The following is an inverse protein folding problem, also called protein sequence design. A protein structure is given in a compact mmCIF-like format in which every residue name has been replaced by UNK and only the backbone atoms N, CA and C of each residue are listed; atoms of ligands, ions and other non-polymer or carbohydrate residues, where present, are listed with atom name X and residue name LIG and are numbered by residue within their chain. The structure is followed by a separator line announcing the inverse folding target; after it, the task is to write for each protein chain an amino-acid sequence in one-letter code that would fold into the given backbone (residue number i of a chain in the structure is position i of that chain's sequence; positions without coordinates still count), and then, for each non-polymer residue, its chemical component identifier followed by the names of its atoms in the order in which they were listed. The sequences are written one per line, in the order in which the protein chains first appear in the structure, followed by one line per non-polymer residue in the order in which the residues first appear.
data_IF_383551519309
#
_entry.id   IF_383551519309
#
_cell.length_a   1.000
_cell.length_b   1.000
_cell.length_c   1.000
_cell.angle_alpha   90.00
_cell.angle_beta   90.00
_cell.angle_gamma   90.00
#
_symmetry.space_group_name_H-M   'P 1'
#
loop_
_entity.id
_entity.type
_entity.pdbx_description
1 polymer ?
#
# COMPACT_ATOMS: atom_id res chain seq x y z
N UNK A 1 28.86 -30.25 -64.81
CA UNK A 1 28.13 -29.20 -64.68
C UNK A 1 27.74 -28.14 -63.36
N UNK A 2 28.56 -27.65 -63.11
CA UNK A 2 27.88 -26.85 -61.85
C UNK A 2 27.42 -25.66 -61.94
N UNK A 3 25.91 -26.04 -61.10
CA UNK A 3 24.69 -25.05 -61.38
C UNK A 3 25.18 -24.08 -59.86
N UNK A 4 25.50 -22.56 -60.46
CA UNK A 4 25.93 -21.00 -60.40
C UNK A 4 24.30 -20.77 -59.52
N UNK A 5 23.96 -21.13 -58.29
CA UNK A 5 22.99 -20.46 -57.15
C UNK A 5 23.52 -18.88 -57.34
N UNK A 6 22.19 -18.81 -58.19
CA UNK A 6 22.25 -17.12 -58.07
C UNK A 6 21.76 -16.80 -56.53
N UNK A 7 22.94 -16.25 -56.09
CA UNK A 7 22.18 -15.56 -54.74
C UNK A 7 21.56 -14.38 -54.42
N UNK A 8 20.98 -14.24 -54.27
CA UNK A 8 19.39 -12.99 -54.46
C UNK A 8 19.74 -12.57 -53.35
N UNK A 9 19.94 -11.48 -53.54
CA UNK A 9 21.07 -9.97 -52.16
C UNK A 9 19.34 -9.50 -52.11
N UNK A 10 18.92 -9.33 -50.53
CA UNK A 10 17.74 -8.35 -50.10
C UNK A 10 17.69 -7.21 -50.28
N UNK A 11 17.19 -6.68 -50.76
CA UNK A 11 16.49 -5.01 -51.75
C UNK A 11 16.83 -4.13 -50.72
N UNK A 12 17.18 -2.71 -50.22
CA UNK A 12 17.03 -2.14 -49.99
C UNK A 12 15.47 -1.56 -49.13
N UNK A 13 14.53 -1.95 -49.99
CA UNK A 13 13.17 -2.00 -50.22
C UNK A 13 12.59 -3.11 -49.46
N UNK A 14 12.94 -3.93 -49.71
CA UNK A 14 12.87 -5.49 -48.79
C UNK A 14 12.95 -4.72 -46.96
N UNK A 15 14.04 -4.38 -46.67
CA UNK A 15 14.76 -4.27 -45.98
C UNK A 15 13.65 -3.40 -45.06
N UNK A 16 13.78 -2.06 -45.36
CA UNK A 16 12.75 -0.88 -45.22
C UNK A 16 11.39 -1.07 -44.77
N UNK A 17 10.67 -2.06 -45.43
CA UNK A 17 8.94 -2.42 -45.53
C UNK A 17 9.27 -2.81 -44.66
N UNK A 18 10.28 -3.79 -43.66
CA UNK A 18 10.34 -5.27 -42.66
C UNK A 18 10.22 -4.27 -41.59
N UNK A 19 11.58 -3.10 -41.53
CA UNK A 19 11.62 -2.06 -40.60
C UNK A 19 10.26 -1.33 -40.29
N UNK A 20 9.36 -0.80 -41.24
CA UNK A 20 8.49 -0.08 -41.28
C UNK A 20 7.42 -1.14 -40.57
N UNK A 21 6.99 -1.97 -40.44
CA UNK A 21 5.99 -2.91 -39.89
C UNK A 21 6.21 -3.24 -39.06
N UNK A 22 7.83 -3.65 -38.34
CA UNK A 22 8.02 -3.82 -36.95
C UNK A 22 8.11 -2.69 -36.35
N UNK A 23 8.30 -1.30 -36.87
CA UNK A 23 7.80 0.00 -36.15
C UNK A 23 6.56 0.10 -35.36
N UNK A 24 5.43 -0.19 -36.61
CA UNK A 24 4.08 0.16 -36.12
C UNK A 24 3.93 -0.78 -35.38
N UNK A 25 4.08 -1.99 -35.67
CA UNK A 25 3.88 -2.93 -34.65
C UNK A 25 4.32 -2.71 -33.12
N UNK A 26 5.61 -2.12 -32.94
CA UNK A 26 6.13 -2.14 -32.00
C UNK A 26 5.58 -0.76 -31.04
N UNK A 27 5.26 0.54 -32.08
CA UNK A 27 4.53 1.51 -31.53
C UNK A 27 3.16 1.74 -30.80
N UNK A 28 2.44 0.42 -31.33
CA UNK A 28 0.76 0.06 -30.77
C UNK A 28 1.31 -1.33 -29.47
N UNK A 29 2.34 -1.93 -29.83
CA UNK A 29 2.35 -3.51 -28.43
C UNK A 29 2.64 -1.93 -27.38
N UNK A 30 4.26 -1.47 -27.44
CA UNK A 30 4.50 -0.91 -26.31
C UNK A 30 3.58 0.20 -25.27
N UNK A 31 2.41 0.95 -25.50
CA UNK A 31 1.67 0.79 -24.76
C UNK A 31 0.73 -0.02 -24.03
N UNK A 32 0.13 -0.43 -24.59
CA UNK A 32 -0.43 -2.09 -24.19
C UNK A 32 -0.05 -3.07 -23.40
N UNK A 33 1.46 -3.34 -23.60
CA UNK A 33 2.28 -3.53 -22.61
C UNK A 33 2.63 -2.90 -21.37
N UNK A 34 2.67 -1.87 -21.28
CA UNK A 34 2.70 -0.80 -20.70
C UNK A 34 1.38 -0.86 -19.37
N UNK A 35 0.18 -0.60 -19.83
CA UNK A 35 -1.33 -0.99 -19.38
C UNK A 35 -1.24 -1.71 -18.77
N UNK A 36 -0.92 -3.26 -19.76
CA UNK A 36 -1.08 -4.64 -18.93
C UNK A 36 -0.54 -5.18 -18.03
N UNK A 37 0.68 -4.64 -17.77
CA UNK A 37 1.83 -4.74 -16.81
C UNK A 37 1.29 -3.76 -15.25
N UNK A 38 0.98 -2.59 -15.46
CA UNK A 38 0.78 -1.86 -14.02
C UNK A 38 -0.56 -2.65 -14.19
N UNK A 39 -2.03 -3.05 -14.68
CA UNK A 39 -2.87 -3.88 -14.39
C UNK A 39 -2.46 -5.13 -13.73
N UNK A 40 -1.61 -6.22 -13.65
CA UNK A 40 -0.84 -7.07 -13.25
C UNK A 40 -0.83 -7.08 -11.99
N UNK A 41 0.17 -5.88 -11.64
CA UNK A 41 0.57 -5.34 -10.46
C UNK A 41 -0.03 -4.59 -9.48
N UNK A 42 -1.46 -4.17 -10.20
CA UNK A 42 -2.41 -3.96 -9.05
C UNK A 42 -3.23 -5.07 -8.58
N UNK A 43 -3.25 -6.09 -9.46
CA UNK A 43 -4.26 -7.00 -9.12
C UNK A 43 -3.39 -8.02 -8.35
N UNK A 44 -2.01 -7.45 -8.33
CA UNK A 44 -1.41 -8.08 -7.00
C UNK A 44 -1.39 -7.60 -5.82
N UNK A 45 -0.82 -6.38 -6.01
CA UNK A 45 -1.40 -5.71 -4.51
C UNK A 45 -2.92 -5.59 -4.04
N UNK A 46 -3.55 -6.00 -4.66
CA UNK A 46 -5.13 -6.18 -4.23
C UNK A 46 -5.28 -7.45 -3.36
N UNK A 47 -4.37 -9.16 -4.23
CA UNK A 47 -4.24 -9.85 -3.61
C UNK A 47 -3.60 -10.11 -2.66
N UNK A 48 -2.54 -9.46 -2.00
CA UNK A 48 -1.52 -9.13 -1.07
C UNK A 48 -2.71 -8.42 0.20
N UNK A 49 -3.06 -7.47 -0.01
CA UNK A 49 -4.32 -6.55 1.08
C UNK A 49 -5.21 -7.81 1.18
N UNK A 50 -6.02 -8.88 0.66
CA UNK A 50 -6.12 -9.90 0.67
C UNK A 50 -6.00 -10.62 1.52
N UNK A 51 -4.78 -10.75 1.29
CA UNK A 51 -4.05 -12.50 2.48
C UNK A 51 -3.62 -11.41 4.01
N UNK A 52 -3.53 -10.30 3.59
CA UNK A 52 -3.29 -9.00 4.89
C UNK A 52 -4.74 -9.42 5.69
N UNK A 53 -6.15 -9.07 5.05
CA UNK A 53 -7.26 -9.55 5.78
C UNK A 53 -7.18 -10.56 6.16
N UNK A 54 -7.09 -11.94 5.46
CA UNK A 54 -7.06 -13.15 6.30
C UNK A 54 -6.47 -13.22 7.27
N UNK A 55 -5.21 -12.42 7.08
CA UNK A 55 -4.06 -12.94 8.54
C UNK A 55 -4.70 -12.46 9.94
N UNK A 56 -5.05 -10.70 9.88
CA UNK A 56 -5.76 -9.78 10.38
C UNK A 56 -6.78 -10.78 11.04
N UNK A 57 -7.45 -11.59 10.38
CA UNK A 57 -8.81 -12.68 11.13
C UNK A 57 -8.42 -14.00 11.82
N UNK A 58 -7.17 -14.51 11.01
CA UNK A 58 -6.47 -15.43 11.99
C UNK A 58 -5.73 -14.69 13.04
N UNK A 59 -5.63 -13.67 13.05
CA UNK A 59 -4.89 -13.46 14.41
C UNK A 59 -5.80 -13.30 15.14
N UNK A 60 -7.19 -11.88 15.10
CA UNK A 60 -8.12 -12.08 15.93
C UNK A 60 -8.64 -13.44 16.83
N UNK A 61 -9.17 -14.60 15.53
CA UNK A 61 -8.88 -15.68 16.60
C UNK A 61 -8.24 -15.85 17.17
N UNK A 62 -7.47 -15.65 17.20
CA UNK A 62 -5.91 -16.62 18.27
C UNK A 62 -5.71 -15.52 19.77
N UNK A 63 -6.23 -14.35 19.43
CA UNK A 63 -6.27 -13.17 20.43
C UNK A 63 -7.42 -12.80 20.88
N UNK A 64 -9.02 -13.50 21.81
CA UNK A 64 -9.61 -13.73 22.28
C UNK A 64 -10.56 -12.51 21.12
N UNK A 65 -10.28 -12.76 19.82
CA UNK A 65 -11.12 -11.72 19.02
C UNK A 65 -10.75 -10.01 19.64
N UNK A 66 -9.65 -9.90 19.87
CA UNK A 66 -9.07 -8.65 19.93
C UNK A 66 -8.15 -8.34 19.03
N UNK A 67 -8.34 -6.98 18.34
CA UNK A 67 -7.20 -6.32 17.01
C UNK A 67 -6.01 -6.44 17.16
N UNK A 68 -4.91 -6.38 16.74
CA UNK A 68 -3.60 -6.00 16.46
C UNK A 68 -2.97 -4.60 16.97
N UNK A 69 -1.98 -4.52 18.09
CA UNK A 69 -1.36 -3.09 18.40
C UNK A 69 -1.28 -2.68 17.23
N UNK A 70 -1.37 -2.05 17.40
CA UNK A 70 -0.96 -0.60 16.22
C UNK A 70 0.59 0.20 16.80
N UNK A 71 1.18 0.37 15.37
CA UNK A 71 2.25 0.72 15.28
C UNK A 71 2.41 1.83 13.80
N UNK A 72 2.63 2.85 14.28
CA UNK A 72 2.86 3.59 13.08
C UNK A 72 4.41 4.24 12.91
N UNK A 73 4.49 4.14 11.40
CA UNK A 73 5.47 4.58 10.70
C UNK A 73 7.23 4.53 11.63
N UNK A 74 8.09 4.29 10.83
CA UNK A 74 9.94 4.75 11.16
C UNK A 74 10.09 4.12 12.50
N UNK A 75 9.90 2.95 13.12
CA UNK A 75 10.30 2.59 13.77
C UNK A 75 11.43 2.50 14.06
N UNK A 76 12.35 2.18 15.31
CA UNK A 76 14.19 2.07 15.41
C UNK A 76 14.05 1.07 15.83
N UNK A 77 14.89 -0.06 15.58
CA UNK A 77 15.28 -0.18 14.36
C UNK A 77 14.79 -0.28 13.07
N UNK A 78 15.43 0.15 12.03
CA UNK A 78 14.46 0.10 10.32
C UNK A 78 13.72 -1.31 10.45
N UNK A 79 13.19 -1.27 9.63
CA UNK A 79 12.51 -2.32 8.82
C UNK A 79 13.46 -3.03 8.11
N UNK A 80 13.51 -4.88 8.74
CA UNK A 80 14.16 -5.73 8.22
C UNK A 80 16.00 -5.82 9.63
N UNK A 81 15.42 -4.78 10.45
CA UNK A 81 16.38 -4.87 11.02
C UNK A 81 16.29 -5.33 12.82
N UNK A 82 16.96 -6.62 13.44
CA UNK A 82 16.20 -7.23 15.04
C UNK A 82 16.15 -6.06 15.68
N UNK A 83 14.58 -6.39 16.08
CA UNK A 83 14.06 -5.21 17.24
C UNK A 83 12.93 -4.38 16.49
N UNK A 84 12.64 -4.53 15.43
CA UNK A 84 11.80 -3.93 14.40
C UNK A 84 10.55 -3.71 14.77
N UNK A 85 9.29 -2.85 15.25
CA UNK A 85 8.32 -3.44 15.85
C UNK A 85 7.56 -2.73 14.56
N UNK A 86 6.28 -3.28 13.96
CA UNK A 86 5.24 -2.96 12.91
C UNK A 86 4.19 -3.86 13.34
N UNK A 87 2.98 -3.54 12.68
CA UNK A 87 1.62 -4.18 12.53
C UNK A 87 2.05 -5.77 11.59
N UNK A 88 2.98 -5.54 10.46
CA UNK A 88 2.99 -6.38 9.90
C UNK A 88 4.32 -7.12 10.69
N UNK A 89 5.22 -7.00 11.44
CA UNK A 89 5.62 -8.11 12.44
C UNK A 89 4.79 -9.17 13.24
N UNK A 90 3.51 -8.39 13.39
CA UNK A 90 2.89 -8.79 14.21
C UNK A 90 2.10 -10.13 13.44
N UNK A 91 1.80 -9.57 12.39
CA UNK A 91 1.05 -10.37 11.33
C UNK A 91 1.87 -11.74 10.48
N UNK A 92 2.74 -11.16 10.43
CA UNK A 92 4.03 -12.57 9.53
C UNK A 92 3.90 -13.76 10.08
N UNK A 93 3.58 -14.28 11.21
CA UNK A 93 3.35 -15.61 11.22
C UNK A 93 1.88 -16.29 10.68
N UNK A 94 0.81 -15.37 9.91
CA UNK A 94 -0.35 -15.71 9.81
C UNK A 94 -0.45 -15.64 8.74
N UNK A 95 0.88 -15.07 7.64
CA UNK A 95 1.07 -14.83 6.33
C UNK A 95 1.78 -15.98 5.75
N UNK A 96 1.68 -16.08 4.51
CA UNK A 96 1.93 -17.46 3.78
C UNK A 96 3.59 -16.96 3.01
N UNK A 97 4.67 -17.40 3.64
CA UNK A 97 5.52 -17.15 3.72
C UNK A 97 6.72 -16.75 4.89
N UNK A 98 5.71 -16.19 5.79
CA UNK A 98 6.86 -16.25 7.41
C UNK A 98 6.94 -17.17 8.10
N UNK A 99 8.04 -17.95 7.23
CA UNK A 99 8.96 -19.01 7.85
C UNK A 99 9.96 -18.29 8.24
N UNK A 100 9.73 -18.62 9.54
CA UNK A 100 11.25 -18.84 10.84
C UNK A 100 11.51 -17.50 11.16
N UNK A 101 11.10 -17.58 12.78
CA UNK A 101 11.56 -16.52 13.60
C UNK A 101 12.85 -16.34 13.48
N UNK A 102 13.01 -14.96 14.00
CA UNK A 102 14.67 -14.35 13.91
C UNK A 102 15.30 -14.20 12.27
N UNK A 103 14.39 -13.86 11.24
CA UNK A 103 14.66 -13.23 9.80
C UNK A 103 14.70 -12.29 9.56
N UNK A 104 16.05 -11.37 9.39
CA UNK A 104 16.48 -10.15 9.12
C UNK A 104 15.40 -9.51 7.80
N UNK A 105 14.52 -10.49 6.75
CA UNK A 105 13.97 -10.48 5.77
C UNK A 105 13.13 -9.90 6.08
N UNK A 106 12.30 -8.88 5.12
CA UNK A 106 11.07 -8.33 5.56
C UNK A 106 9.87 -9.01 4.22
N UNK A 107 8.93 -9.24 4.85
CA UNK A 107 7.93 -10.31 4.09
C UNK A 107 7.15 -9.67 2.81
N UNK A 108 7.46 -10.18 1.52
CA UNK A 108 6.80 -9.38 0.30
C UNK A 108 5.60 -9.47 0.16
N UNK A 109 4.76 -10.26 1.04
CA UNK A 109 3.34 -10.07 1.23
C UNK A 109 3.04 -8.16 1.61
N UNK A 110 3.51 -7.66 3.05
CA UNK A 110 3.22 -6.42 2.71
C UNK A 110 3.79 -5.35 1.95
N UNK A 111 4.65 -6.00 0.96
CA UNK A 111 5.21 -5.12 -0.26
C UNK A 111 4.07 -4.74 -1.45
N UNK A 112 3.36 -3.90 -1.99
CA UNK A 112 2.92 -3.54 -3.28
C UNK A 112 3.47 -3.65 -4.20
N UNK A 113 3.49 -4.48 -5.27
CA UNK A 113 4.32 -4.02 -6.53
C UNK A 113 4.31 -2.73 -7.20
N UNK A 114 3.65 -1.84 -6.94
CA UNK A 114 3.80 -0.57 -7.34
C UNK A 114 3.85 0.63 -6.30
N UNK A 115 4.74 -0.04 -5.31
CA UNK A 115 5.19 1.08 -4.49
C UNK A 115 6.21 1.35 -4.93
N UNK A 116 6.07 2.86 -5.23
CA UNK A 116 7.53 3.57 -5.29
C UNK A 116 8.31 4.87 -4.77
N UNK A 117 8.23 3.94 -3.40
CA UNK A 117 8.50 5.08 -2.52
C UNK A 117 7.37 5.99 -2.05
N UNK A 118 8.12 6.66 -1.48
CA UNK A 118 7.56 8.14 -0.94
C UNK A 118 8.89 9.19 -0.45
N UNK A 119 8.74 10.51 -0.90
CA UNK A 119 10.17 11.69 -1.08
C UNK A 119 10.84 11.00 -0.01
N UNK A 120 10.72 11.13 1.15
CA UNK A 120 11.49 10.55 2.43
C UNK A 120 12.36 9.59 2.75
N UNK A 121 11.59 8.42 1.87
CA UNK A 121 12.20 7.04 2.62
C UNK A 121 13.81 7.04 2.32
N UNK A 122 14.16 7.81 1.15
CA UNK A 122 15.42 7.91 0.95
C UNK A 122 16.62 8.51 1.87
N UNK A 123 15.68 9.36 2.79
CA UNK A 123 16.15 10.29 3.42
C UNK A 123 16.73 9.58 4.92
N UNK A 124 14.94 8.89 5.65
CA UNK A 124 14.92 8.22 6.89
C UNK A 124 15.82 6.98 6.51
N UNK A 125 15.76 5.91 5.52
CA UNK A 125 16.37 5.42 5.66
C UNK A 125 17.36 5.02 3.91
N UNK A 126 19.04 5.34 4.26
CA UNK A 126 19.76 5.83 3.10
C UNK A 126 19.40 4.52 2.15
N UNK A 127 18.74 4.49 1.17
CA UNK A 127 18.98 3.77 -0.08
C UNK A 127 18.04 2.55 -0.63
N UNK A 128 17.12 3.07 1.01
CA UNK A 128 15.55 2.35 0.23
C UNK A 128 14.67 3.47 -1.26
N UNK A 129 14.32 2.46 -1.53
CA UNK A 129 14.04 2.37 -2.61
C UNK A 129 12.18 2.53 -2.98
N UNK A 130 11.58 2.24 -1.96
CA UNK A 130 10.09 1.62 -1.34
C UNK A 130 9.34 1.97 0.18
N UNK A 131 8.70 2.05 0.53
CA UNK A 131 8.17 2.70 1.83
C UNK A 131 8.08 0.84 2.26
N UNK A 132 7.91 -0.05 1.50
CA UNK A 132 8.19 -1.13 2.51
C UNK A 132 9.56 -1.60 2.64
N UNK A 133 10.46 -1.22 1.92
CA UNK A 133 12.25 -0.99 1.87
C UNK A 133 12.62 -0.48 3.68
N UNK A 134 11.66 0.49 3.42
CA UNK A 134 11.76 2.28 4.35
C UNK A 134 11.28 1.08 6.00
N UNK A 135 10.00 1.19 6.04
CA UNK A 135 8.93 1.12 7.15
C UNK A 135 8.32 -0.61 7.18
N UNK A 136 8.75 -1.60 6.25
CA UNK A 136 8.38 -3.00 6.68
C UNK A 136 6.79 -3.14 6.14
N UNK A 137 6.09 -1.84 5.80
CA UNK A 137 4.66 -2.12 4.77
C UNK A 137 4.72 -1.07 4.05
N UNK A 138 3.74 -1.34 2.85
CA UNK A 138 3.21 -0.36 2.09
C UNK A 138 2.26 -0.19 2.12
N UNK A 139 1.45 -0.74 3.63
CA UNK A 139 0.04 -0.44 3.50
C UNK A 139 -0.12 0.38 5.33
N UNK A 140 -0.63 1.07 5.32
CA UNK A 140 -1.38 2.04 6.37
C UNK A 140 -2.27 1.13 7.13
N UNK A 141 -1.76 0.78 8.32
CA UNK A 141 -2.90 0.71 9.68
C UNK A 141 -3.72 1.86 10.14
N UNK A 142 -4.99 1.03 10.34
CA UNK A 142 -5.94 2.39 10.92
C UNK A 142 -5.75 2.38 12.22
N UNK A 143 -5.56 3.44 13.03
CA UNK A 143 -4.91 3.83 14.10
C UNK A 143 -5.80 3.21 15.20
N UNK A 144 -7.36 3.84 14.98
CA UNK A 144 -8.73 3.56 15.81
C UNK A 144 -9.04 2.03 15.86
N UNK A 145 -8.88 1.58 14.48
CA UNK A 145 -9.76 0.25 14.19
C UNK A 145 -8.59 -0.96 14.86
N UNK A 146 -7.09 -0.79 15.50
CA UNK A 146 -6.39 -1.57 15.80
C UNK A 146 -6.16 -1.31 17.30
N UNK A 147 -5.56 -1.79 18.84
CA UNK A 147 -5.40 -1.58 19.73
C UNK A 147 -4.44 -0.55 19.87
N UNK A 148 -4.26 0.06 20.94
CA UNK A 148 -3.20 0.60 21.45
C UNK A 148 -2.89 0.44 22.92
N UNK A 149 -1.61 0.64 23.02
CA UNK A 149 -1.06 -0.05 24.81
C UNK A 149 -0.30 1.10 24.66
N UNK A 150 -0.25 1.15 26.33
CA UNK A 150 0.33 2.30 26.49
C UNK A 150 1.87 2.18 26.69
N UNK A 151 3.08 2.64 26.45
CA UNK A 151 4.13 2.50 27.09
C UNK A 151 4.45 1.12 25.80
N UNK A 152 3.94 0.62 24.72
CA UNK A 152 4.27 -0.19 23.84
C UNK A 152 3.95 0.18 22.25
N UNK A 153 2.61 1.22 22.42
CA UNK A 153 2.90 1.37 20.93
C UNK A 153 3.11 2.51 20.58
N UNK A 154 3.44 2.98 19.44
CA UNK A 154 4.18 4.29 19.30
C UNK A 154 3.87 4.56 17.72
N UNK A 155 4.44 5.89 17.86
CA UNK A 155 4.00 6.79 16.37
C UNK A 155 5.78 7.64 16.35
N UNK A 156 6.24 7.38 15.07
CA UNK A 156 7.62 7.90 14.83
C UNK A 156 8.48 8.02 15.97
N UNK A 157 8.44 6.51 16.80
CA UNK A 157 9.25 6.06 17.90
C UNK A 157 8.64 7.43 19.12
N UNK A 158 7.65 7.55 19.37
CA UNK A 158 7.19 8.19 20.28
C UNK A 158 6.19 7.14 21.05
N UNK A 159 6.58 6.38 22.16
CA UNK A 159 5.54 5.72 22.85
C UNK A 159 4.25 6.39 23.13
N UNK A 160 3.48 5.87 23.15
CA UNK A 160 1.88 6.41 23.48
C UNK A 160 1.44 6.27 24.91
N UNK A 161 1.27 6.89 25.45
CA UNK A 161 1.15 7.08 27.11
C UNK A 161 -0.62 7.06 27.70
N UNK A 162 -1.46 6.24 26.62
CA UNK A 162 -2.90 5.41 26.72
C UNK A 162 -2.76 4.41 26.39
N UNK A 163 -3.71 3.84 27.17
CA UNK A 163 -4.47 2.35 26.24
C UNK A 163 -5.63 2.16 25.55
N UNK A 164 -6.15 1.42 24.54
CA UNK A 164 -6.94 1.29 24.13
C UNK A 164 -7.18 0.04 23.31
N UNK A 165 -8.03 -0.69 23.64
CA UNK A 165 -8.11 -2.45 22.81
C UNK A 165 -9.23 -1.94 22.24
N UNK A 166 -9.32 -2.77 21.08
CA UNK A 166 -10.47 -2.69 20.03
C UNK A 166 -10.74 -4.76 20.38
N UNK A 167 -11.81 -4.52 20.30
CA UNK A 167 -12.44 -6.04 19.93
C UNK A 167 -13.26 -6.22 18.94
N UNK A 168 -13.21 -7.47 18.27
CA UNK A 168 -14.14 -7.62 16.52
C UNK A 168 -15.69 -7.09 16.86
N UNK A 169 -15.63 -7.80 18.28
CA UNK A 169 -17.16 -7.52 18.81
C UNK A 169 -17.37 -6.05 18.63
N UNK A 170 -16.93 -4.69 19.19
CA UNK A 170 -16.96 -3.38 19.15
C UNK A 170 -17.14 -3.03 18.03
N UNK A 171 -16.92 -3.28 16.73
CA UNK A 171 -16.50 -2.38 15.36
C UNK A 171 -18.60 -2.71 14.87
N UNK A 172 -18.85 -1.82 14.85
CA UNK A 172 -20.18 -1.76 14.39
C UNK A 172 -20.93 -2.01 13.10
N UNK A 173 -19.80 -1.72 12.09
CA UNK A 173 -19.70 -1.74 10.89
C UNK A 173 -18.40 -2.72 10.00
N UNK A 174 -18.57 -3.85 10.51
CA UNK A 174 -16.78 -4.73 9.89
C UNK A 174 -16.77 -4.63 8.72
N UNK A 175 -18.05 -4.43 7.53
CA UNK A 175 -17.77 -4.37 6.39
C UNK A 175 -17.53 -3.17 5.67
N UNK A 176 -17.69 -2.12 6.25
CA UNK A 176 -17.70 -1.12 6.23
C UNK A 176 -16.48 0.29 6.20
N UNK A 177 -15.90 -0.42 8.02
CA UNK A 177 -14.56 -0.41 8.71
C UNK A 177 -13.21 -0.49 8.41
N UNK A 178 -12.54 -0.03 7.92
CA UNK A 178 -10.84 0.46 7.16
C UNK A 178 -10.64 -0.25 7.96
N UNK A 179 -9.55 -1.43 7.93
CA UNK A 179 -8.26 -1.64 8.78
C UNK A 179 -7.31 -1.50 8.55
N UNK A 180 -6.74 -1.57 7.10
CA UNK A 180 -5.67 -0.81 6.60
C UNK A 180 -6.20 -0.35 5.22
N UNK A 181 -5.05 0.30 4.86
CA UNK A 181 -5.09 0.62 2.96
C UNK A 181 -3.55 1.11 2.44
N UNK A 182 -3.91 0.45 1.17
CA UNK A 182 -2.17 1.09 0.66
C UNK A 182 -2.09 2.93 1.28
N UNK A 183 -0.86 2.58 1.40
CA UNK A 183 -0.12 4.42 1.98
C UNK A 183 -0.41 5.51 1.14
N UNK A 184 0.09 5.23 -0.64
CA UNK A 184 -0.27 6.14 -0.96
C UNK A 184 -1.11 5.99 -2.37
N UNK A 185 -2.45 6.61 -1.24
CA UNK A 185 -3.69 6.49 -2.59
C UNK A 185 -3.99 7.23 -3.78
N UNK A 186 -4.42 6.74 -4.77
CA UNK A 186 -4.53 7.56 -5.41
C UNK A 186 -5.41 9.28 -5.67
N UNK A 187 -6.22 9.05 -4.44
CA UNK A 187 -6.87 10.44 -4.15
C UNK A 187 -6.36 11.19 -3.69
N UNK A 188 -5.15 10.99 -3.09
CA UNK A 188 -4.47 12.31 -2.18
C UNK A 188 -3.54 12.70 -3.20
N UNK A 189 -3.70 12.55 -4.41
CA UNK A 189 -3.24 13.38 -5.78
C UNK A 189 -4.36 14.55 -5.95
N UNK A 190 -2.97 15.97 -6.22
CA UNK A 190 -4.00 17.06 -6.26
C UNK A 190 -4.67 17.11 -7.84
N UNK A 191 -4.02 16.05 -8.81
CA UNK A 191 -4.52 16.03 -10.14
C UNK A 191 -5.84 15.22 -10.22
N UNK A 192 -6.54 14.43 -9.00
CA UNK A 192 -7.71 13.71 -8.82
C UNK A 192 -8.34 14.56 -7.56
N UNK A 193 -7.80 15.27 -7.23
CA UNK A 193 -8.82 16.12 -5.83
C UNK A 193 -7.80 16.92 -5.74
N UNK A 194 -8.47 18.60 -5.75
CA UNK A 194 -8.02 19.29 -6.08
C UNK A 194 -7.55 19.94 -4.60
N UNK A 195 -8.29 19.72 -3.50
CA UNK A 195 -8.01 19.81 -2.07
C UNK A 195 -7.09 18.87 -1.36
N UNK A 196 -6.79 17.26 -2.01
CA UNK A 196 -6.24 16.56 -1.35
C UNK A 196 -5.14 16.50 -0.22
N UNK A 197 -4.21 17.55 -0.28
CA UNK A 197 -3.43 17.78 0.74
C UNK A 197 -3.73 18.26 2.01
N UNK A 198 -4.43 19.48 1.69
CA UNK A 198 -4.89 19.87 3.15
C UNK A 198 -5.73 18.66 3.62
N UNK A 199 -6.44 18.13 2.94
CA UNK A 199 -7.39 17.33 3.09
C UNK A 199 -7.46 15.63 3.64
N UNK A 200 -6.40 15.54 3.27
CA UNK A 200 -5.24 14.07 3.95
C UNK A 200 -4.23 14.26 4.71
N UNK A 201 -3.88 15.46 4.30
CA UNK A 201 -2.37 16.28 4.99
C UNK A 201 -1.21 15.72 4.32
N UNK A 202 -1.08 15.58 3.08
CA UNK A 202 0.03 15.36 2.67
C UNK A 202 0.56 16.52 2.59
N UNK A 203 1.21 17.19 2.35
CA UNK A 203 2.61 18.10 1.85
C UNK A 203 2.74 17.81 0.25
N UNK A 204 2.15 18.60 -0.53
CA UNK A 204 2.44 17.98 -1.43
C UNK A 204 3.41 18.73 -2.16
N UNK A 205 3.50 19.81 -1.34
CA UNK A 205 4.89 21.14 -1.88
C UNK A 205 6.21 20.86 -1.63
N UNK A 206 6.55 21.42 -3.14
CA UNK A 206 8.36 21.42 -2.71
C UNK A 206 8.52 22.32 -1.20
N UNK A 207 9.73 22.13 -0.29
CA UNK A 207 10.78 21.07 -0.84
C UNK A 207 10.47 20.10 -0.21
N UNK A 208 8.80 19.46 0.05
CA UNK A 208 8.73 18.13 0.94
C UNK A 208 7.70 17.12 0.46
N UNK A 209 7.37 17.58 -0.45
CA UNK A 209 6.31 16.88 -1.94
C UNK A 209 6.07 15.29 -0.90
N UNK A 210 5.25 15.34 0.23
CA UNK A 210 5.32 14.23 0.78
C UNK A 210 4.51 13.11 0.56
N UNK A 211 3.72 12.96 -1.04
CA UNK A 211 2.95 12.61 -1.48
C UNK A 211 3.50 12.21 -2.98
N UNK A 212 3.51 10.22 -3.45
CA UNK A 212 3.89 10.03 -4.57
C UNK A 212 2.54 8.51 -4.94
N UNK A 213 2.42 9.09 -6.04
CA UNK A 213 0.80 8.53 -6.71
C UNK A 213 1.86 6.92 -7.25
N UNK A 214 1.50 5.77 -6.58
CA UNK A 214 1.38 4.30 -7.15
C UNK A 214 0.85 3.88 -7.56
N UNK A 215 -0.58 3.99 -7.34
CA UNK A 215 -1.61 3.47 -8.30
C UNK A 215 -2.16 4.88 -9.60
N UNK A 216 -2.39 4.05 -10.77
CA UNK A 216 -2.60 5.46 -11.58
C UNK A 216 -4.21 5.65 -11.42
N UNK A 217 -5.10 4.76 -10.40
CA UNK A 217 -6.39 4.79 -10.08
C UNK A 217 -6.32 4.39 -8.89
N UNK A 218 -7.06 5.13 -8.20
CA UNK A 218 -7.22 4.48 -6.83
C UNK A 218 -6.50 3.92 -5.89
N UNK A 219 -6.87 3.13 -4.71
CA UNK A 219 -6.06 2.17 -4.11
C UNK A 219 -6.64 0.92 -3.71
N UNK A 220 -6.13 0.36 -2.67
CA UNK A 220 -6.47 -0.69 -1.84
C UNK A 220 -6.83 -0.52 -0.32
N UNK A 221 -7.78 -1.26 -0.23
CA UNK A 221 -8.62 -0.88 0.94
C UNK A 221 -8.62 -2.52 1.58
N UNK A 222 -8.68 -3.00 3.04
CA UNK A 222 -8.97 -3.84 3.82
C UNK A 222 -10.15 -3.74 5.02
N UNK A 223 -10.86 -4.16 4.91
CA UNK A 223 -12.10 -3.93 5.98
C UNK A 223 -12.01 -4.99 7.00
N UNK A 224 -12.71 -4.96 8.06
CA UNK A 224 -12.31 -5.81 9.77
C UNK A 224 -13.32 -6.70 9.17
N UNK A 225 -14.09 -7.22 8.53
CA UNK A 225 -14.46 -8.51 8.70
C UNK A 225 -13.24 -9.06 7.46
N UNK A 226 -12.05 -8.77 7.08
CA UNK A 226 -11.17 -9.60 6.31
C UNK A 226 -10.78 -9.38 4.77
N UNK A 227 -12.46 -8.78 3.86
CA UNK A 227 -12.18 -8.54 2.92
C UNK A 227 -11.48 -7.27 2.48
N UNK A 228 -11.11 -7.46 1.03
CA UNK A 228 -10.36 -6.01 0.21
C UNK A 228 -11.20 -5.61 -1.34
N UNK A 229 -11.27 -4.56 -0.87
CA UNK A 229 -11.53 -4.18 -2.36
C UNK A 229 -10.65 -2.77 -2.91
N UNK A 230 -10.81 -2.76 -4.59
CA UNK A 230 -9.91 -1.57 -4.86
C UNK A 230 -11.25 -0.68 -4.76
N UNK A 231 -10.93 0.77 -4.37
CA UNK A 231 -11.35 1.99 -4.26
C UNK A 231 -11.11 3.06 -5.01
N UNK A 232 -11.99 3.85 -5.86
CA UNK A 232 -11.80 4.79 -6.86
C UNK A 232 -12.55 5.72 -6.07
N UNK A 233 -12.15 6.54 -6.53
CA UNK A 233 -12.49 8.77 -5.98
C UNK A 233 -12.60 8.72 -4.73
N UNK A 234 -12.84 10.04 -3.99
CA UNK A 234 -12.74 10.46 -2.88
C UNK A 234 -13.85 10.13 -2.42
N UNK A 235 -15.47 10.23 -2.92
CA UNK A 235 -16.21 10.14 -1.83
C UNK A 235 -16.49 8.44 -1.49
N UNK A 236 -15.96 7.68 -2.07
CA UNK A 236 -15.91 5.97 -1.78
C UNK A 236 -14.91 5.83 -0.48
N UNK A 237 -13.68 6.75 -0.86
CA UNK A 237 -12.92 6.53 0.44
C UNK A 237 -13.32 7.89 1.86
N UNK A 238 -13.83 8.55 1.80
CA UNK A 238 -14.28 9.15 2.80
C UNK A 238 -15.61 8.49 3.14
N UNK A 239 -16.56 7.99 2.59
CA UNK A 239 -17.74 7.15 3.47
C UNK A 239 -17.00 6.13 3.71
N UNK A 240 -15.58 5.75 3.81
CA UNK A 240 -15.09 4.27 4.89
C UNK A 240 -15.08 4.94 6.39
N UNK A 241 -15.25 3.92 6.99
CA UNK A 241 -15.58 3.97 8.22
C UNK A 241 -14.17 3.95 9.21
N UNK A 242 -13.63 4.14 10.25
CA UNK A 242 -12.19 4.43 10.58
C UNK A 242 -12.41 4.63 12.27
N UNK A 243 -13.38 4.16 12.88
CA UNK A 243 -13.41 3.61 13.93
C UNK A 243 -14.32 2.56 14.39
N UNK A 244 -14.23 2.09 15.58
CA UNK A 244 -15.92 1.17 15.58
C UNK A 244 -17.04 1.50 16.56
N UNK A 245 -17.02 2.53 16.53
CA UNK A 245 -18.10 3.56 16.71
C UNK A 245 -19.01 3.72 14.82
N UNK A 246 -18.06 3.37 13.99
CA UNK A 246 -18.77 3.60 13.04
C UNK A 246 -18.59 4.92 12.16
N UNK A 247 -17.47 6.48 13.08
CA UNK A 247 -17.41 7.45 12.54
C UNK A 247 -16.84 7.33 10.95
N UNK A 248 -17.38 8.21 10.10
CA UNK A 248 -16.49 8.37 8.63
C UNK A 248 -14.94 9.03 8.19
N UNK A 249 -13.90 8.64 7.40
CA UNK A 249 -13.29 9.23 7.32
C UNK A 249 -13.71 10.86 7.40
N UNK A 250 -14.43 11.06 6.24
CA UNK A 250 -14.83 12.37 5.84
C UNK A 250 -15.41 13.11 6.82
N UNK A 251 -16.43 12.45 7.88
CA UNK A 251 -16.82 13.48 8.69
C UNK A 251 -16.01 14.48 9.78
N UNK A 252 -16.55 15.35 10.30
CA UNK A 252 -15.56 16.24 10.79
C UNK A 252 -15.48 15.24 12.27
N UNK A 253 -14.13 16.23 13.03
CA UNK A 253 -13.81 15.18 14.16
C UNK A 253 -14.10 16.49 15.46
N UNK A 254 -14.36 15.84 16.82
CA UNK A 254 -14.32 17.22 17.52
C UNK A 254 -13.12 18.14 18.03
N UNK A 255 -11.96 17.45 17.65
CA UNK A 255 -10.71 18.39 18.28
C UNK A 255 -9.75 17.89 16.88
N UNK A 256 -9.77 17.42 15.72
CA UNK A 256 -8.97 16.85 14.98
C UNK A 256 -9.00 17.06 13.60
N UNK A 257 -9.82 18.26 13.19
CA UNK A 257 -10.72 18.41 11.44
C UNK A 257 -11.59 17.13 11.34
N UNK A 258 -11.26 16.19 10.66
CA UNK A 258 -11.69 14.97 10.18
C UNK A 258 -11.08 13.54 10.97
N UNK A 259 -12.16 12.87 10.81
CA UNK A 259 -11.63 11.46 11.35
C UNK A 259 -10.67 10.60 10.51
N UNK A 260 -10.57 11.09 9.23
CA UNK A 260 -9.62 10.75 8.55
C UNK A 260 -8.06 11.04 9.22
N UNK A 261 -7.53 12.72 9.87
CA UNK A 261 -6.86 12.82 10.57
C UNK A 261 -6.73 12.31 11.65
N UNK A 262 -7.88 11.90 12.71
CA UNK A 262 -7.64 11.53 14.41
C UNK A 262 -7.60 10.22 14.28
N UNK A 263 -7.52 9.11 12.90
CA UNK A 263 -7.59 7.58 12.92
C UNK A 263 -6.64 7.38 11.77
N UNK A 264 -5.93 7.97 10.34
CA UNK A 264 -5.16 7.58 10.17
C UNK A 264 -3.91 8.17 9.76
#
# INVERSE_FOLDING_TARGET
MKSTRQRSGFTLIELLVVIAIIAILAAILFPVFASAKEAAKRTACLSNSRQMGMAIMQYVADYDSTMPIHYAYNSVPPAGQPGHKGVEVILDPYTRGGGRGLAVSLNAIFRCPLDAGGPYTSQDVPGSTSYWDAYGSSYRFTKCMLSVVAGESSSNNVLRDYTAIVNESAIEFPAESRVLRDEMFAVFDRGNTPDACDRYGYDCDPPYNYYRRWHSTGGNMVFADGHAAHISGTARFDQSRVSPSGERSGDPHPSEGTWYWACD
#
